data_IF_975551504172
#
_entry.id   IF_975551504172
#
_cell.length_a   1.000
_cell.length_b   1.000
_cell.length_c   1.000
_cell.angle_alpha   90.00
_cell.angle_beta   90.00
_cell.angle_gamma   90.00
#
_symmetry.space_group_name_H-M   'P 1'
#
loop_
_entity.id
_entity.type
_entity.pdbx_description
1 polymer ?
#
# COMPACT_ATOMS: atom_id res chain seq x y z
N UNK A 1 -1.91 19.86 17.75
CA UNK A 1 -2.88 18.53 17.96
C UNK A 1 -2.39 17.39 17.38
N UNK A 2 -2.30 17.56 15.47
CA UNK A 2 -1.90 16.37 14.75
C UNK A 2 -0.19 16.23 14.83
N UNK A 3 0.58 16.80 15.51
CA UNK A 3 1.83 16.20 16.05
C UNK A 3 2.43 15.45 17.25
N UNK A 4 1.56 16.02 18.00
CA UNK A 4 1.09 15.17 19.23
C UNK A 4 1.06 13.64 19.15
N UNK A 5 -0.50 13.43 17.95
CA UNK A 5 -0.60 11.85 17.80
C UNK A 5 0.62 11.28 16.60
N UNK A 6 1.73 11.92 16.28
CA UNK A 6 2.62 11.10 15.74
C UNK A 6 3.28 11.17 16.83
N UNK A 7 3.97 11.55 17.88
CA UNK A 7 4.45 11.63 18.89
C UNK A 7 4.36 10.47 19.74
N UNK A 8 2.87 9.60 19.73
CA UNK A 8 2.39 8.13 20.57
C UNK A 8 3.06 7.03 19.95
N UNK A 9 3.56 6.29 20.51
CA UNK A 9 3.70 4.78 19.84
C UNK A 9 2.46 3.91 19.59
N UNK A 10 2.25 3.35 18.48
CA UNK A 10 1.10 2.47 17.47
C UNK A 10 1.46 1.50 17.01
N UNK A 11 0.52 0.41 17.13
CA UNK A 11 0.33 -0.43 16.71
C UNK A 11 -0.53 -0.11 15.05
N UNK A 12 -0.02 -0.96 13.69
CA UNK A 12 -1.01 -1.20 12.75
C UNK A 12 -1.11 -2.69 12.61
N UNK A 13 -2.54 -3.00 13.01
CA UNK A 13 -2.90 -4.05 12.80
C UNK A 13 -3.46 -4.78 11.30
N UNK A 14 -4.15 -3.95 10.57
CA UNK A 14 -4.83 -3.78 9.78
C UNK A 14 -4.35 -3.07 8.72
N UNK A 15 -3.28 -3.34 7.85
CA UNK A 15 -2.84 -2.55 6.32
C UNK A 15 -2.58 -3.74 5.21
N UNK A 16 -3.26 -3.24 4.44
CA UNK A 16 -2.91 -3.77 2.97
C UNK A 16 -1.62 -3.05 2.01
N UNK A 17 -0.88 -4.31 1.99
CA UNK A 17 0.30 -3.29 1.33
C UNK A 17 0.05 -2.77 -0.04
N UNK A 18 -0.37 -3.42 -0.96
CA UNK A 18 -1.24 -2.83 -2.08
C UNK A 18 -2.21 -1.77 -2.32
N UNK A 19 -2.75 -1.61 -1.01
CA UNK A 19 -3.16 0.04 -1.04
C UNK A 19 -3.24 0.96 -0.19
N UNK A 20 -1.38 0.54 0.13
CA UNK A 20 -0.58 1.88 1.06
C UNK A 20 0.29 2.03 0.50
N UNK A 21 0.56 1.92 -0.93
CA UNK A 21 1.84 3.02 -1.36
C UNK A 21 1.22 3.73 -2.45
N UNK A 22 2.27 4.94 -3.37
CA UNK A 22 1.68 5.84 -3.88
C UNK A 22 2.15 6.05 -4.92
N UNK A 23 1.54 5.10 -6.16
CA UNK A 23 2.13 5.72 -7.46
C UNK A 23 2.78 6.30 -7.64
N UNK A 24 3.89 6.52 -8.70
CA UNK A 24 4.77 7.54 -9.12
C UNK A 24 3.97 8.39 -10.43
N UNK A 25 2.75 9.16 -10.20
CA UNK A 25 2.18 9.79 -11.03
C UNK A 25 1.51 11.18 -10.44
N UNK A 26 1.27 12.07 -11.39
CA UNK A 26 0.98 13.60 -10.86
C UNK A 26 -0.43 13.30 -9.86
N UNK A 27 -0.39 14.14 -8.66
CA UNK A 27 -1.30 14.65 -7.63
C UNK A 27 -2.73 14.69 -7.79
N UNK A 28 -2.90 15.06 -9.36
CA UNK A 28 -4.06 15.45 -9.97
C UNK A 28 -4.78 14.17 -10.33
N UNK A 29 -4.09 13.31 -11.03
CA UNK A 29 -4.62 11.86 -11.32
C UNK A 29 -4.82 10.77 -10.16
N UNK A 30 -3.91 11.08 -9.32
CA UNK A 30 -4.00 10.37 -8.36
C UNK A 30 -5.47 11.00 -7.38
N UNK A 31 -5.74 11.92 -6.87
CA UNK A 31 -7.23 12.56 -6.51
C UNK A 31 -8.40 12.10 -7.57
N UNK A 32 -8.20 11.96 -8.99
CA UNK A 32 -9.09 11.59 -9.63
C UNK A 32 -9.25 9.85 -10.02
N UNK A 33 -8.13 9.03 -9.57
CA UNK A 33 -8.62 8.03 -9.15
C UNK A 33 -8.95 7.57 -7.96
N UNK A 34 -8.32 7.90 -6.83
CA UNK A 34 -8.96 7.86 -5.55
C UNK A 34 -9.96 8.55 -4.99
N UNK A 35 -10.90 8.90 -5.57
CA UNK A 35 -12.19 9.38 -5.45
C UNK A 35 -13.20 8.34 -5.81
N UNK A 36 -13.22 7.84 -4.60
CA UNK A 36 -13.56 6.66 -4.55
C UNK A 36 -14.89 6.69 -3.27
N UNK A 37 -16.54 6.38 -3.35
CA UNK A 37 -17.49 7.01 -2.59
C UNK A 37 -18.14 5.36 -1.99
N UNK A 38 -18.17 4.56 -2.70
CA UNK A 38 -18.71 3.64 -2.46
C UNK A 38 -17.39 1.97 -2.62
N UNK A 39 -17.95 0.56 -2.34
CA UNK A 39 -17.12 -0.32 -2.15
C UNK A 39 -16.66 -0.61 -3.92
N UNK A 40 -17.54 -0.33 -4.88
CA UNK A 40 -17.32 -0.72 -6.17
C UNK A 40 -16.66 0.01 -6.69
N UNK A 41 -16.46 1.30 -6.61
CA UNK A 41 -15.81 2.69 -7.01
C UNK A 41 -14.15 2.54 -6.73
N UNK A 42 -14.21 1.31 -4.65
CA UNK A 42 -12.94 1.10 -3.95
C UNK A 42 -12.11 0.37 -4.95
N UNK A 43 -12.75 -0.51 -5.28
CA UNK A 43 -12.36 -1.63 -5.93
C UNK A 43 -11.46 -1.11 -7.66
N UNK A 44 -12.08 -0.33 -8.25
CA UNK A 44 -11.64 0.37 -9.32
C UNK A 44 -10.58 0.79 -9.20
N UNK A 45 -10.41 1.55 -7.82
CA UNK A 45 -9.22 2.32 -7.40
C UNK A 45 -8.05 1.29 -7.10
N UNK A 46 -8.49 0.43 -6.80
CA UNK A 46 -7.70 -0.39 -5.72
C UNK A 46 -7.04 -1.22 -7.23
N UNK A 47 -7.99 -1.92 -8.26
CA UNK A 47 -7.34 -2.80 -9.30
C UNK A 47 -6.53 -1.37 -10.27
N UNK A 48 -6.38 -0.07 -9.88
CA UNK A 48 -5.58 0.39 -10.93
C UNK A 48 -4.56 0.98 -10.30
N UNK A 49 -4.48 1.16 -8.79
CA UNK A 49 -3.42 0.91 -7.50
C UNK A 49 -2.30 -0.08 -8.39
N UNK A 50 -2.93 -0.78 -7.98
CA UNK A 50 -2.24 -2.31 -8.12
C UNK A 50 -1.89 -3.10 -9.04
N UNK A 51 -2.44 -1.96 -10.65
CA UNK A 51 -1.25 -2.07 -12.13
C UNK A 51 0.04 -1.38 -11.65
N UNK A 52 0.23 -0.85 -10.90
CA UNK A 52 1.77 -0.65 -11.45
C UNK A 52 2.77 -1.42 -10.36
N UNK A 53 2.42 -2.28 -9.92
CA UNK A 53 3.22 -3.23 -9.16
C UNK A 53 3.02 -4.69 -10.00
N UNK A 54 4.29 -4.48 -11.08
CA UNK A 54 4.59 -5.25 -12.20
C UNK A 54 5.71 -6.40 -11.97
N UNK A 55 6.47 -6.20 -11.60
CA UNK A 55 7.55 -7.19 -10.84
C UNK A 55 7.92 -6.94 -9.13
N UNK A 56 8.51 -8.34 -8.82
CA UNK A 56 8.87 -8.69 -7.48
C UNK A 56 9.23 -7.18 -6.54
N UNK A 57 10.08 -6.45 -7.10
CA UNK A 57 10.89 -5.58 -6.50
C UNK A 57 10.03 -4.37 -6.48
N UNK A 58 8.95 -4.30 -7.37
CA UNK A 58 7.93 -3.27 -6.77
C UNK A 58 7.64 -3.16 -5.59
N UNK A 59 7.06 -4.47 -5.42
CA UNK A 59 6.68 -4.36 -3.98
C UNK A 59 7.27 -4.01 -2.82
N UNK A 60 8.54 -4.84 -3.37
CA UNK A 60 9.87 -4.38 -2.14
C UNK A 60 9.66 -2.91 -1.87
N UNK A 61 9.94 -2.35 -2.91
CA UNK A 61 9.96 -0.76 -3.54
C UNK A 61 8.21 -0.05 -2.51
N UNK A 62 7.18 -0.93 -2.29
CA UNK A 62 5.79 -0.73 -2.01
C UNK A 62 6.33 -0.40 -0.61
N UNK A 63 7.16 -1.95 -0.09
CA UNK A 63 7.02 -2.19 1.52
C UNK A 63 7.78 -1.02 1.93
N UNK A 64 9.21 -0.52 1.31
CA UNK A 64 9.90 0.36 1.86
C UNK A 64 9.06 1.75 2.03
N UNK A 65 8.48 2.32 1.28
CA UNK A 65 7.54 3.25 1.33
C UNK A 65 6.51 3.20 2.83
N UNK A 66 5.77 2.31 2.61
CA UNK A 66 4.97 2.06 3.46
C UNK A 66 5.44 1.99 5.04
N UNK A 67 6.88 1.29 5.21
CA UNK A 67 7.21 1.27 6.50
C UNK A 67 7.75 2.29 6.53
N UNK A 68 8.51 3.13 5.88
CA UNK A 68 8.96 5.03 5.86
C UNK A 68 7.85 5.74 6.67
N UNK A 69 6.45 5.30 5.99
CA UNK A 69 5.22 6.28 5.97
C UNK A 69 4.80 5.81 7.74
N UNK A 70 4.77 5.08 7.94
CA UNK A 70 4.35 4.08 9.47
C UNK A 70 5.32 4.56 10.51
N UNK A 71 6.58 4.43 10.60
CA UNK A 71 7.49 5.33 11.22
C UNK A 71 7.38 6.58 11.24
N UNK A 72 7.66 7.40 10.52
CA UNK A 72 6.88 8.59 10.12
C UNK A 72 6.00 9.52 11.06
N UNK A 73 4.83 8.34 11.18
CA UNK A 73 3.61 8.65 11.89
C UNK A 73 3.59 8.18 13.68
N UNK A 74 4.73 7.29 13.65
CA UNK A 74 4.68 6.95 15.32
C UNK A 74 4.53 5.49 15.10
N UNK A 75 4.07 4.68 14.27
CA UNK A 75 3.99 3.16 14.10
C UNK A 75 5.23 2.56 14.58
N UNK A 76 5.13 1.75 16.09
CA UNK A 76 6.54 0.84 16.42
C UNK A 76 6.13 -0.44 15.78
N UNK A 77 5.16 -0.93 15.70
CA UNK A 77 4.57 -2.05 15.20
C UNK A 77 3.67 -2.31 14.26
N UNK A 78 3.87 -3.36 13.08
CA UNK A 78 2.75 -3.53 11.94
C UNK A 78 2.89 -4.88 11.53
N UNK A 79 1.66 -5.22 11.73
CA UNK A 79 1.38 -6.79 9.93
C UNK A 79 0.88 -6.26 9.05
N UNK A 80 1.40 -6.43 8.30
CA UNK A 80 1.37 -6.16 6.54
C UNK A 80 0.70 -6.95 6.23
N UNK A 81 -0.84 -7.09 5.85
CA UNK A 81 -1.24 -7.80 4.87
C UNK A 81 -0.79 -8.14 3.43
N UNK A 82 -0.31 -9.39 2.92
CA UNK A 82 0.09 -9.05 1.43
C UNK A 82 -1.40 -9.88 0.25
N UNK A 83 -1.49 -9.33 -0.19
CA UNK A 83 -2.74 -9.96 -1.14
C UNK A 83 -1.93 -10.75 -2.01
N UNK A 84 -1.96 -12.61 -1.49
CA UNK A 84 -1.09 -13.42 -2.48
C UNK A 84 -2.55 -13.98 -3.92
N UNK A 85 -3.38 -13.85 -3.74
CA UNK A 85 -4.50 -14.09 -4.62
C UNK A 85 -4.43 -12.62 -5.69
N UNK A 86 -3.71 -11.63 -5.09
CA UNK A 86 -3.58 -10.19 -6.09
C UNK A 86 -2.56 -10.66 -7.16
N UNK A 87 -1.42 -11.21 -6.03
CA UNK A 87 -0.16 -11.47 -6.85
C UNK A 87 -0.48 -12.87 -8.00
N UNK A 88 -0.94 -14.00 -7.71
CA UNK A 88 -1.33 -14.58 -8.29
C UNK A 88 -2.39 -14.71 -9.70
N UNK A 89 -3.28 -13.39 -9.46
CA UNK A 89 -4.22 -13.70 -10.18
C UNK A 89 -3.69 -12.41 -11.75
N UNK A 90 -2.17 -11.39 -11.06
CA UNK A 90 -1.15 -10.69 -11.99
C UNK A 90 0.01 -11.99 -12.35
N UNK A 91 -0.22 -13.40 -12.18
CA UNK A 91 0.80 -14.04 -12.53
C UNK A 91 2.68 -14.01 -12.56
N UNK A 92 2.24 -13.27 -11.20
CA UNK A 92 3.89 -13.20 -10.25
C UNK A 92 4.15 -14.66 -9.59
N UNK A 93 5.29 -14.49 -9.40
CA UNK A 93 5.90 -15.19 -8.78
C UNK A 93 5.48 -14.68 -6.94
N UNK A 94 5.07 -16.00 -6.55
CA UNK A 94 4.38 -15.36 -5.00
C UNK A 94 5.81 -15.48 -3.63
N UNK A 95 6.52 -16.25 -4.23
CA UNK A 95 7.90 -16.66 -3.36
C UNK A 95 8.71 -15.34 -3.25
N UNK A 96 9.29 -15.02 -4.80
CA UNK A 96 9.81 -14.08 -4.92
C UNK A 96 9.15 -12.59 -4.83
N UNK A 97 7.93 -12.37 -4.85
CA UNK A 97 7.58 -11.05 -4.36
C UNK A 97 7.58 -10.80 -2.73
N UNK A 98 7.56 -12.04 -2.01
CA UNK A 98 7.86 -11.90 -0.64
C UNK A 98 9.06 -12.12 -0.37
N UNK A 99 10.37 -12.65 -0.99
CA UNK A 99 11.41 -12.16 -0.97
C UNK A 99 12.11 -10.94 -1.27
N UNK A 100 11.11 -9.91 -2.08
CA UNK A 100 12.02 -8.52 -2.74
C UNK A 100 11.97 -7.74 -1.43
#
# INVERSE_FOLDING_TARGET
MLDFLKTLPKAELHVHLEGSFTPDVPDAELAAKWDCCDFASFLESFKWTVSFLKKPEDYGRAAKQLISSLRRQGVTYAEITLSAGVVRWKKLDLEAVYAA
#
